data_IF_033943188278
#
_entry.id   IF_033943188278
#
_cell.length_a   1.000
_cell.length_b   1.000
_cell.length_c   1.000
_cell.angle_alpha   90.00
_cell.angle_beta   90.00
_cell.angle_gamma   90.00
#
_symmetry.space_group_name_H-M   'P 1'
#
loop_
_entity.id
_entity.type
_entity.pdbx_description
1 polymer ?
#
# COMPACT_ATOMS: atom_id res chain seq x y z
N UNK A 1 -19.30 25.51 -3.60
CA UNK A 1 -19.22 23.63 -4.51
C UNK A 1 -18.25 22.76 -3.84
N UNK A 2 -19.24 22.11 -2.79
CA UNK A 2 -18.24 20.77 -2.01
C UNK A 2 -17.68 19.87 -2.92
N UNK A 3 -16.27 20.04 -3.56
CA UNK A 3 -15.55 19.28 -4.24
C UNK A 3 -15.71 17.77 -3.56
N UNK A 4 -16.28 16.70 -4.56
CA UNK A 4 -16.42 15.53 -3.64
C UNK A 4 -14.95 14.72 -3.74
N UNK A 5 -14.45 14.75 -2.58
CA UNK A 5 -12.72 13.98 -1.93
C UNK A 5 -12.45 12.58 -2.90
N UNK A 6 -11.62 12.72 -3.84
CA UNK A 6 -11.19 11.62 -4.93
C UNK A 6 -10.86 10.48 -3.83
N UNK A 7 -11.37 9.06 -4.22
CA UNK A 7 -11.52 8.12 -3.79
C UNK A 7 -11.24 6.77 -4.55
N UNK A 8 -10.40 6.18 -4.55
CA UNK A 8 -9.90 5.46 -4.81
C UNK A 8 -9.44 4.02 -4.63
N UNK A 9 -10.15 2.84 -4.94
CA UNK A 9 -10.61 1.44 -3.91
C UNK A 9 -9.26 0.52 -4.42
N UNK A 10 -8.61 -0.42 -4.29
CA UNK A 10 -7.32 -0.91 -5.04
C UNK A 10 -7.59 -2.48 -4.08
N UNK A 11 -7.55 -3.53 -4.78
CA UNK A 11 -6.72 -4.59 -3.86
C UNK A 11 -5.21 -5.13 -4.69
N UNK A 12 -4.67 -5.33 -3.43
CA UNK A 12 -3.41 -5.77 -3.76
C UNK A 12 -2.58 -6.79 -3.12
N UNK A 13 -1.93 -7.72 -3.29
CA UNK A 13 -1.36 -8.99 -2.63
C UNK A 13 -0.46 -8.74 -0.88
N UNK A 14 -1.23 -9.37 -0.28
CA UNK A 14 -0.41 -8.96 0.93
C UNK A 14 0.54 -8.55 0.82
N UNK A 15 0.92 -7.62 2.02
CA UNK A 15 2.68 -7.26 1.88
C UNK A 15 3.41 -8.05 2.99
N UNK A 16 4.87 -8.31 2.55
CA UNK A 16 5.80 -9.18 3.41
C UNK A 16 5.47 -8.79 4.95
N UNK A 17 5.57 -9.58 6.19
CA UNK A 17 5.07 -9.16 7.73
C UNK A 17 6.63 -8.05 7.84
N UNK A 18 6.70 -7.78 9.01
CA UNK A 18 7.92 -6.74 9.08
C UNK A 18 9.27 -7.62 9.05
N UNK A 19 9.53 -8.51 9.75
CA UNK A 19 10.51 -9.61 10.06
C UNK A 19 10.83 -9.61 8.82
N UNK A 20 10.27 -9.59 7.84
CA UNK A 20 10.40 -9.86 6.32
C UNK A 20 10.86 -8.87 5.75
N UNK A 21 10.56 -7.97 5.97
CA UNK A 21 10.98 -6.65 5.08
C UNK A 21 12.23 -6.12 4.79
N UNK A 22 12.62 -6.19 6.14
CA UNK A 22 14.61 -6.16 5.47
C UNK A 22 15.83 -6.96 6.31
N UNK A 23 16.75 -7.33 5.22
CA UNK A 23 18.01 -8.07 5.50
C UNK A 23 19.16 -7.16 5.43
N UNK A 24 20.23 -7.57 6.78
CA UNK A 24 21.37 -7.20 6.65
C UNK A 24 22.68 -7.21 5.78
N UNK A 25 23.36 -6.56 4.90
CA UNK A 25 24.01 -6.57 3.93
C UNK A 25 25.44 -5.91 3.78
N UNK A 26 26.45 -6.29 5.21
CA UNK A 26 27.19 -5.93 5.72
C UNK A 26 27.35 -5.21 6.83
N UNK A 27 27.19 -4.39 6.99
CA UNK A 27 26.82 -2.69 8.34
C UNK A 27 25.53 -1.85 7.37
N UNK A 28 24.56 -2.60 6.43
CA UNK A 28 23.19 -1.63 5.89
C UNK A 28 22.50 -2.55 6.07
N UNK A 29 21.25 -1.86 6.48
CA UNK A 29 19.88 -2.93 6.44
C UNK A 29 19.45 -2.30 5.11
N UNK A 30 19.10 -3.29 4.12
CA UNK A 30 18.38 -2.92 3.01
C UNK A 30 17.04 -3.79 2.54
N UNK A 31 16.09 -3.64 1.67
CA UNK A 31 14.90 -4.44 1.76
C UNK A 31 15.25 -5.58 1.28
N UNK A 32 14.46 -6.58 1.84
CA UNK A 32 14.74 -7.71 1.76
C UNK A 32 14.03 -8.04 0.01
N UNK A 33 14.28 -9.06 -0.55
CA UNK A 33 14.02 -9.82 -1.70
C UNK A 33 12.35 -9.82 -2.21
N UNK A 34 11.58 -10.36 -0.87
CA UNK A 34 10.10 -10.15 -0.41
C UNK A 34 9.17 -8.48 -0.64
N UNK A 35 10.48 -8.18 0.37
CA UNK A 35 9.70 -6.46 0.33
C UNK A 35 10.25 -6.16 -1.10
N UNK A 36 11.24 -6.15 -2.32
CA UNK A 36 11.60 -5.75 -3.38
C UNK A 36 10.18 -5.83 -4.51
N UNK A 37 10.13 -7.36 -4.22
CA UNK A 37 8.70 -7.94 -5.04
C UNK A 37 7.76 -7.62 -4.72
N UNK A 38 6.75 -7.01 -3.54
CA UNK A 38 5.91 -6.63 -3.63
C UNK A 38 6.08 -5.08 -3.78
N UNK A 39 6.42 -4.14 -3.84
CA UNK A 39 6.65 -3.23 -4.46
C UNK A 39 7.07 -2.78 -5.75
N UNK A 40 7.39 -4.27 -6.64
CA UNK A 40 7.47 -4.00 -7.52
C UNK A 40 5.88 -4.63 -8.24
N UNK A 41 5.53 -5.81 -7.69
CA UNK A 41 3.93 -6.20 -8.13
C UNK A 41 2.91 -4.89 -8.00
N UNK A 42 3.20 -4.26 -6.72
CA UNK A 42 2.33 -3.30 -6.51
C UNK A 42 2.34 -2.36 -7.71
N UNK A 43 3.81 -1.57 -7.95
CA UNK A 43 3.93 -0.86 -9.31
C UNK A 43 3.48 -1.41 -10.59
N UNK A 44 3.58 -2.73 -10.75
CA UNK A 44 3.24 -3.13 -12.14
C UNK A 44 1.74 -3.12 -12.32
N UNK A 45 0.78 -3.40 -11.01
CA UNK A 45 -0.38 -3.43 -10.57
C UNK A 45 -1.25 -2.30 -11.29
N UNK A 46 -0.61 -1.00 -10.34
CA UNK A 46 -0.96 0.61 -10.78
C UNK A 46 -0.60 0.74 -11.97
N UNK A 47 0.27 0.50 -13.28
CA UNK A 47 0.78 0.86 -14.11
C UNK A 47 -0.40 -0.14 -14.84
N UNK A 48 -0.62 -1.46 -14.98
CA UNK A 48 -1.39 -2.09 -15.25
C UNK A 48 -3.21 -1.50 -15.49
N UNK A 49 -3.28 -0.95 -14.22
CA UNK A 49 -4.37 0.42 -14.16
C UNK A 49 -4.34 1.58 -15.60
N UNK A 50 -3.60 2.31 -14.99
CA UNK A 50 -3.20 3.20 -16.29
C UNK A 50 -3.42 2.74 -17.24
N UNK A 51 -2.43 1.91 -18.05
CA UNK A 51 -2.97 1.26 -19.54
C UNK A 51 -4.28 1.01 -19.88
N UNK A 52 -5.31 0.62 -18.61
CA UNK A 52 -6.60 0.41 -19.06
C UNK A 52 -7.39 1.64 -18.99
N UNK A 53 -7.46 3.18 -18.52
CA UNK A 53 -7.92 3.74 -18.11
C UNK A 53 -8.36 3.97 -16.85
N UNK A 54 -7.84 3.02 -16.27
CA UNK A 54 -8.93 2.77 -14.30
C UNK A 54 -8.20 3.57 -13.88
N UNK A 55 -6.92 3.73 -13.64
CA UNK A 55 -6.27 5.25 -13.38
C UNK A 55 -6.09 6.20 -14.01
N UNK A 56 -6.85 7.55 -13.68
CA UNK A 56 -6.14 8.50 -14.73
C UNK A 56 -5.87 9.90 -14.06
N UNK A 57 -5.08 10.77 -14.96
CA UNK A 57 -3.86 11.40 -14.31
C UNK A 57 -4.41 12.43 -13.44
N UNK A 58 -6.13 12.76 -13.57
CA UNK A 58 -6.70 13.62 -12.82
C UNK A 58 -6.47 13.50 -11.18
N UNK A 59 -6.89 11.79 -10.79
CA UNK A 59 -6.89 11.12 -9.78
C UNK A 59 -5.54 10.73 -9.09
N UNK A 60 -4.39 10.89 -9.88
CA UNK A 60 -3.02 10.94 -9.52
C UNK A 60 -2.67 12.50 -8.78
N UNK A 61 -3.18 13.76 -9.66
CA UNK A 61 -2.76 14.95 -9.44
C UNK A 61 -3.76 15.06 -8.45
N UNK A 62 -5.04 14.71 -7.95
CA UNK A 62 -5.42 14.80 -6.62
C UNK A 62 -4.76 14.84 -5.75
N UNK A 63 -4.89 13.32 -5.31
CA UNK A 63 -3.74 12.59 -4.87
C UNK A 63 -2.23 13.03 -4.56
N UNK A 64 -1.17 13.60 -4.99
CA UNK A 64 0.15 14.67 -4.80
C UNK A 64 -0.41 16.13 -3.88
N UNK A 65 -1.78 16.69 -4.62
CA UNK A 65 -1.61 17.58 -4.10
C UNK A 65 -2.59 18.24 -2.33
N UNK A 66 -3.21 16.37 -1.77
CA UNK A 66 -4.15 16.73 -1.16
C UNK A 66 -3.88 16.00 -0.09
N UNK A 67 -4.29 16.31 1.30
CA UNK A 67 -4.01 15.62 2.51
C UNK A 67 -4.98 13.83 2.45
N UNK A 68 -4.56 12.80 2.68
CA UNK A 68 -4.88 11.86 2.45
C UNK A 68 -5.55 10.95 3.53
N UNK A 69 -6.42 10.13 3.35
CA UNK A 69 -7.19 9.03 4.35
C UNK A 69 -6.52 7.84 3.62
N UNK A 70 -6.28 6.76 4.44
CA UNK A 70 -6.12 5.77 3.88
C UNK A 70 -6.93 4.70 4.87
N UNK A 71 -7.68 3.37 4.42
CA UNK A 71 -8.16 2.54 4.88
C UNK A 71 -7.59 1.49 4.32
N UNK A 72 -7.01 0.66 4.96
CA UNK A 72 -6.25 -0.84 4.43
C UNK A 72 -6.96 -1.73 5.71
N UNK A 73 -7.35 -3.06 5.07
CA UNK A 73 -8.04 -4.20 5.03
C UNK A 73 -7.02 -5.67 4.69
N UNK A 74 -6.37 -5.86 5.94
CA UNK A 74 -5.08 -6.87 5.67
C UNK A 74 -6.22 -8.31 6.01
N UNK A 75 -6.28 -9.20 5.16
CA UNK A 75 -7.06 -9.98 4.83
C UNK A 75 -5.81 -11.68 5.11
N UNK A 76 -6.18 -12.15 6.33
CA UNK A 76 -5.24 -13.46 6.99
C UNK A 76 -6.12 -14.71 6.96
N UNK A 77 -5.01 -15.53 6.55
CA UNK A 77 -5.54 -16.92 7.24
C UNK A 77 -6.12 -17.32 8.44
N UNK A 78 -5.36 -16.87 9.11
CA UNK A 78 -5.74 -17.09 10.81
C UNK A 78 -5.41 -15.39 11.59
N UNK A 79 -6.60 -15.56 12.38
CA UNK A 79 -6.22 -13.95 13.42
C UNK A 79 -5.32 -13.80 13.83
N UNK A 80 -4.24 -14.87 13.92
CA UNK A 80 -3.22 -14.77 14.90
C UNK A 80 -1.83 -14.81 14.18
N UNK A 81 -2.17 -14.69 12.50
CA UNK A 81 -0.97 -15.10 12.08
C UNK A 81 -0.17 -13.42 11.97
N UNK A 82 -0.20 -12.35 11.91
CA UNK A 82 0.57 -11.17 11.99
C UNK A 82 0.36 -10.19 12.76
N UNK A 83 0.82 -9.17 13.37
CA UNK A 83 0.58 -7.94 13.87
C UNK A 83 -0.07 -7.32 12.70
N UNK A 84 -1.07 -6.06 13.63
CA UNK A 84 -1.93 -5.74 12.39
C UNK A 84 -0.80 -4.95 11.62
N UNK A 85 -0.02 -4.45 12.14
CA UNK A 85 0.68 -3.05 11.35
C UNK A 85 2.23 -3.51 10.80
N UNK A 86 2.43 -4.98 11.04
CA UNK A 86 3.22 -5.70 10.24
C UNK A 86 3.52 -5.35 8.65
N UNK A 87 2.73 -4.98 8.00
CA UNK A 87 2.58 -4.63 6.69
C UNK A 87 2.38 -2.85 6.28
N UNK A 88 2.33 -2.32 7.34
CA UNK A 88 1.69 -1.05 7.20
C UNK A 88 2.25 -0.34 6.30
N UNK A 89 3.84 -0.32 6.61
CA UNK A 89 4.79 0.79 6.65
C UNK A 89 5.21 0.49 5.34
N UNK A 90 5.18 -0.36 4.98
CA UNK A 90 5.78 -1.06 3.11
C UNK A 90 4.49 -0.82 2.22
N UNK A 91 3.40 -1.28 2.92
CA UNK A 91 2.23 -0.62 1.99
C UNK A 91 1.95 0.44 1.53
N UNK A 92 2.01 1.60 2.87
CA UNK A 92 1.93 2.55 2.67
C UNK A 92 3.10 3.63 1.36
N UNK A 93 4.61 3.03 1.78
CA UNK A 93 5.22 3.14 1.12
C UNK A 93 5.58 2.76 -0.75
N UNK A 94 4.79 1.85 -1.13
CA UNK A 94 4.40 1.29 -2.09
C UNK A 94 3.58 2.12 -2.92
N UNK A 95 2.54 2.71 -1.67
CA UNK A 95 0.87 3.23 -3.03
C UNK A 95 1.59 4.71 -2.79
N UNK A 96 2.82 5.50 -1.85
CA UNK A 96 2.90 6.77 -1.97
C UNK A 96 3.86 6.83 -3.01
N UNK A 97 4.65 5.83 -3.49
CA UNK A 97 5.64 5.84 -4.06
C UNK A 97 4.49 5.67 -5.76
N UNK A 98 3.68 4.62 -5.51
CA UNK A 98 3.15 4.51 -6.84
C UNK A 98 1.93 5.23 -7.26
N UNK A 99 1.19 6.48 -6.69
CA UNK A 99 0.29 6.85 -6.80
C UNK A 99 0.82 8.28 -6.88
N UNK A 100 2.02 9.16 -6.58
CA UNK A 100 2.83 9.92 -6.26
C UNK A 100 2.50 11.04 -5.23
N UNK A 101 1.91 10.20 -3.86
CA UNK A 101 1.33 11.55 -3.00
C UNK A 101 2.92 10.94 -1.83
N UNK A 102 2.76 12.20 -0.82
CA UNK A 102 3.82 11.86 0.12
C UNK A 102 3.06 11.27 0.80
N UNK A 103 3.95 10.27 1.70
CA UNK A 103 3.63 9.57 2.74
C UNK A 103 3.35 10.44 4.18
N UNK A 104 4.18 11.23 4.09
CA UNK A 104 3.67 13.03 5.20
C UNK A 104 2.46 13.54 4.77
N UNK A 105 1.46 13.29 4.02
CA UNK A 105 0.13 13.61 3.50
C UNK A 105 -0.72 12.95 4.47
N UNK A 106 -0.70 11.77 4.60
CA UNK A 106 -1.16 10.94 5.24
C UNK A 106 -1.78 11.63 6.62
N UNK A 107 -2.91 11.90 6.92
CA UNK A 107 -3.72 12.43 8.16
C UNK A 107 -4.71 11.50 8.83
N UNK A 108 -4.93 10.73 8.21
CA UNK A 108 -6.10 10.00 8.95
C UNK A 108 -5.62 8.50 8.14
N UNK A 109 -5.67 6.82 9.07
CA UNK A 109 -5.11 5.74 8.78
C UNK A 109 -6.05 5.05 9.73
N UNK A 110 -7.17 4.59 8.90
CA UNK A 110 -7.47 3.01 9.32
C UNK A 110 -7.11 1.91 9.02
N UNK A 111 -6.41 0.92 9.95
CA UNK A 111 -6.09 -0.15 9.57
C UNK A 111 -6.66 -1.31 9.96
N UNK A 112 -7.43 -2.68 9.66
CA UNK A 112 -8.58 -3.46 10.12
C UNK A 112 -7.22 -4.80 9.59
N UNK A 113 -7.97 -5.78 10.30
CA UNK A 113 -7.54 -6.70 10.03
C UNK A 113 -8.51 -7.66 9.66
N UNK A 114 -8.91 -8.73 8.85
CA UNK A 114 -9.82 -9.89 8.70
C UNK A 114 -9.59 -11.64 8.09
N UNK A 115 -10.37 -12.34 9.23
CA UNK A 115 -10.10 -13.51 7.95
C UNK A 115 -10.35 -13.52 6.47
N UNK A 116 -9.62 -14.71 5.97
CA UNK A 116 -9.96 -14.22 4.45
C UNK A 116 -10.72 -15.69 4.66
N UNK A 117 -12.24 -14.60 4.29
CA UNK A 117 -13.11 -15.99 3.68
C UNK A 117 -13.14 -17.27 2.94
N UNK A 118 -12.07 -17.11 1.89
CA UNK A 118 -12.04 -17.77 0.43
C UNK A 118 -11.02 -19.29 0.64
N UNK A 119 -10.74 -19.05 1.96
CA UNK A 119 -9.70 -20.11 2.81
C UNK A 119 -10.38 -21.30 3.86
#
# INVERSE_FOLDING_TARGET
MTAHPVSLSLTLPLPPGVNNQYVTVGRRRVLSKAAQSFKRDVTKYLNTRRERGELVPAVERAFADSLIGVYLTFYFETPMRRDLDGGLKIALDALATGLGFDDRAVVDLHLVKQIDPLH
#
